data_IF_621045648899
#
_entry.id   IF_621045648899
#
_cell.length_a   1.000
_cell.length_b   1.000
_cell.length_c   1.000
_cell.angle_alpha   90.00
_cell.angle_beta   90.00
_cell.angle_gamma   90.00
#
_symmetry.space_group_name_H-M   'P 1'
#
loop_
_entity.id
_entity.type
_entity.pdbx_description
1 polymer ?
#
# COMPACT_ATOMS: atom_id res chain seq x y z
N UNK A 1 16.61 19.25 -12.45
CA UNK A 1 15.01 20.46 -11.97
C UNK A 1 14.84 20.17 -11.37
N UNK A 2 15.02 21.63 -10.23
CA UNK A 2 13.96 21.99 -9.22
C UNK A 2 12.81 21.95 -9.04
N UNK A 3 11.91 21.17 -9.71
CA UNK A 3 10.62 20.46 -9.54
C UNK A 3 10.73 19.01 -9.35
N UNK A 4 12.18 18.52 -9.69
CA UNK A 4 12.22 16.94 -8.91
C UNK A 4 13.08 16.49 -8.08
N UNK A 5 14.13 17.00 -7.99
CA UNK A 5 15.21 16.99 -7.18
C UNK A 5 15.13 18.05 -5.55
N UNK A 6 15.73 17.39 -4.77
CA UNK A 6 15.85 16.12 -4.08
C UNK A 6 15.04 14.98 -3.81
N UNK A 7 13.64 15.38 -3.89
CA UNK A 7 12.94 14.13 -3.10
C UNK A 7 11.21 14.19 -3.59
N UNK A 8 10.76 15.30 -4.51
CA UNK A 8 9.71 15.40 -5.07
C UNK A 8 9.32 14.69 -6.43
N UNK A 9 10.08 13.94 -7.00
CA UNK A 9 10.74 13.09 -7.72
C UNK A 9 9.68 12.34 -8.00
N UNK A 10 9.10 11.30 -6.75
CA UNK A 10 8.64 10.32 -5.92
C UNK A 10 7.14 10.59 -6.26
N UNK A 11 6.70 11.78 -6.36
CA UNK A 11 5.26 12.48 -6.56
C UNK A 11 4.80 12.34 -8.24
N UNK A 12 5.79 12.08 -9.26
CA UNK A 12 5.54 11.91 -10.38
C UNK A 12 5.79 10.66 -10.82
N UNK A 13 4.44 10.41 -11.85
CA UNK A 13 4.33 8.74 -12.58
C UNK A 13 5.40 8.52 -13.56
N UNK A 14 6.39 9.55 -13.90
CA UNK A 14 7.62 8.95 -14.43
C UNK A 14 8.77 8.55 -13.64
N UNK A 15 8.86 8.98 -12.60
CA UNK A 15 10.20 8.50 -11.58
C UNK A 15 9.54 7.40 -10.05
N UNK A 16 8.55 7.58 -9.85
CA UNK A 16 7.80 7.23 -8.48
C UNK A 16 6.31 7.11 -8.91
N UNK A 17 6.18 6.54 -7.25
CA UNK A 17 4.75 5.57 -7.68
C UNK A 17 3.76 6.54 -6.10
N UNK A 18 3.91 7.76 -5.94
CA UNK A 18 3.69 8.48 -4.71
C UNK A 18 3.44 8.60 -3.38
N UNK A 19 2.62 8.77 -2.82
CA UNK A 19 2.32 8.33 -1.25
C UNK A 19 2.57 6.61 -0.98
N UNK A 20 1.17 6.30 -1.79
CA UNK A 20 0.89 4.88 -1.76
C UNK A 20 2.53 3.98 -2.01
N UNK A 21 2.93 4.23 -2.77
CA UNK A 21 4.48 3.20 -3.13
C UNK A 21 5.11 3.27 -2.12
N UNK A 22 5.17 4.96 -1.65
CA UNK A 22 6.71 4.70 -0.52
C UNK A 22 6.08 4.64 0.46
N UNK A 23 4.76 4.74 1.02
CA UNK A 23 4.45 4.48 2.57
C UNK A 23 3.89 2.79 3.05
N UNK A 24 2.84 2.68 1.64
CA UNK A 24 2.39 1.20 1.80
C UNK A 24 3.36 0.08 1.79
N UNK A 25 4.38 -0.05 1.37
CA UNK A 25 5.38 -1.31 1.37
C UNK A 25 5.69 -1.00 3.15
N UNK A 26 5.36 -0.21 3.60
CA UNK A 26 6.00 0.14 5.02
C UNK A 26 5.08 -0.33 6.00
N UNK A 27 3.92 0.00 5.89
CA UNK A 27 2.60 0.47 6.70
C UNK A 27 1.91 -1.07 6.19
N UNK A 28 1.75 -1.20 5.39
CA UNK A 28 0.88 -3.00 4.57
C UNK A 28 1.75 -4.18 5.07
N UNK A 29 3.12 -3.92 5.45
CA UNK A 29 3.86 -5.18 5.39
C UNK A 29 2.95 -5.94 6.78
N UNK A 30 2.79 -5.32 7.50
CA UNK A 30 1.92 -6.17 8.71
C UNK A 30 0.80 -6.99 8.11
N UNK A 31 -0.25 -6.34 7.25
CA UNK A 31 -1.16 -7.10 6.71
C UNK A 31 -1.01 -8.38 5.90
N UNK A 32 0.45 -7.75 4.92
CA UNK A 32 0.32 -8.71 3.92
C UNK A 32 1.48 -10.12 5.14
N UNK A 33 1.86 -10.11 6.33
CA UNK A 33 2.39 -11.47 6.72
C UNK A 33 1.46 -11.88 7.00
N UNK A 34 0.82 -11.26 8.14
CA UNK A 34 -0.55 -12.01 9.14
C UNK A 34 -1.33 -12.32 8.45
N UNK A 35 -1.68 -11.89 7.45
CA UNK A 35 -3.23 -12.61 6.72
C UNK A 35 -3.07 -13.60 5.98
N UNK A 36 -4.06 -13.88 5.70
CA UNK A 36 -4.30 -15.22 4.13
C UNK A 36 -4.60 -13.73 2.83
N UNK A 37 -3.75 -13.35 2.64
CA UNK A 37 -3.66 -12.58 1.62
C UNK A 37 -2.96 -12.96 0.46
N UNK A 38 -3.03 -12.75 -0.66
CA UNK A 38 -2.24 -12.48 -1.82
C UNK A 38 -2.40 -11.33 -2.79
N UNK A 39 -3.01 -11.54 -3.91
CA UNK A 39 -3.52 -10.42 -4.79
C UNK A 39 -4.95 -9.99 -4.27
N UNK A 40 -5.04 -8.35 -4.67
CA UNK A 40 -6.58 -7.82 -4.52
C UNK A 40 -7.66 -8.48 -5.58
N UNK A 41 -8.73 -8.66 -5.45
CA UNK A 41 -9.43 -9.06 -6.91
C UNK A 41 -10.20 -7.71 -7.25
N UNK A 42 -10.31 -7.04 -6.63
CA UNK A 42 -11.11 -5.44 -7.31
C UNK A 42 -10.19 -4.14 -6.55
N UNK A 43 -10.34 -3.10 -7.30
CA UNK A 43 -9.69 -2.00 -6.46
C UNK A 43 -10.74 -0.74 -7.01
N UNK A 44 -11.05 0.27 -5.80
CA UNK A 44 -11.56 1.74 -6.40
C UNK A 44 -10.95 2.64 -5.36
N UNK A 45 -11.20 3.85 -5.94
CA UNK A 45 -10.48 4.98 -5.42
C UNK A 45 -11.26 6.21 -5.65
N UNK A 46 -11.44 7.22 -4.57
CA UNK A 46 -11.46 8.58 -4.89
C UNK A 46 -9.96 9.29 -4.22
N UNK A 47 -9.77 10.58 -5.09
CA UNK A 47 -9.04 11.43 -5.09
C UNK A 47 -9.39 13.02 -4.81
N UNK A 48 -8.22 14.00 -3.98
CA UNK A 48 -8.71 15.32 -4.24
C UNK A 48 -8.62 16.00 -5.42
N UNK A 49 -9.53 16.57 -5.78
CA UNK A 49 -9.83 17.90 -6.94
C UNK A 49 -8.64 18.69 -7.25
N UNK A 50 -8.19 18.42 -7.74
CA UNK A 50 -7.47 19.64 -7.97
C UNK A 50 -7.38 20.67 -8.76
N UNK A 51 -7.17 22.14 -8.22
CA UNK A 51 -7.80 23.35 -9.09
C UNK A 51 -6.73 24.12 -9.53
N UNK A 52 -6.64 25.04 -10.93
CA UNK A 52 -5.63 25.77 -11.13
C UNK A 52 -6.15 27.33 -10.77
N UNK A 53 -7.65 27.04 -10.36
CA UNK A 53 -8.45 28.57 -10.65
C UNK A 53 -9.62 28.50 -9.98
N UNK A 54 -10.57 29.66 -9.97
CA UNK A 54 -11.51 29.71 -9.44
C UNK A 54 -12.67 28.80 -10.54
N UNK A 55 -12.96 27.60 -9.86
CA UNK A 55 -13.68 26.44 -10.90
C UNK A 55 -13.19 25.93 -12.23
N UNK A 56 -11.92 26.33 -12.22
CA UNK A 56 -10.68 25.42 -12.91
C UNK A 56 -10.30 24.56 -12.65
N UNK A 57 -10.74 23.18 -12.80
CA UNK A 57 -10.38 21.75 -12.56
C UNK A 57 -8.80 21.81 -13.33
N UNK A 58 -7.92 21.57 -12.51
CA UNK A 58 -6.13 21.26 -13.07
C UNK A 58 -5.98 19.82 -13.43
N UNK A 59 -5.23 19.37 -14.26
CA UNK A 59 -5.21 18.75 -14.92
C UNK A 59 -3.31 18.20 -15.10
N UNK A 60 -3.36 17.67 -13.49
CA UNK A 60 -1.96 17.09 -12.89
C UNK A 60 -1.83 15.89 -13.32
N UNK A 61 -2.18 15.09 -14.85
CA UNK A 61 -1.72 14.08 -15.45
C UNK A 61 -0.57 13.18 -14.84
N UNK A 62 0.51 13.99 -14.93
CA UNK A 62 2.17 13.25 -14.57
C UNK A 62 2.25 13.26 -13.39
N UNK A 63 1.19 13.58 -12.04
CA UNK A 63 1.51 13.66 -10.87
C UNK A 63 0.85 12.99 -10.44
N UNK A 64 1.02 12.25 -8.93
CA UNK A 64 0.19 11.68 -8.12
C UNK A 64 -0.96 12.64 -7.55
N UNK A 65 -1.80 12.47 -6.75
CA UNK A 65 -2.73 13.30 -6.43
C UNK A 65 -1.99 13.52 -4.88
N UNK A 66 -2.97 14.79 -4.43
CA UNK A 66 -2.47 15.44 -2.80
C UNK A 66 -2.74 14.28 -2.05
N UNK A 67 -4.26 13.73 -1.80
CA UNK A 67 -4.50 12.54 -1.22
C UNK A 67 -5.89 11.96 -1.50
N UNK A 68 -5.69 10.31 -1.52
CA UNK A 68 -6.18 9.72 -1.99
C UNK A 68 -6.76 8.45 -0.72
N UNK A 69 -7.96 8.02 -1.37
CA UNK A 69 -8.92 6.57 -0.29
C UNK A 69 -8.92 5.60 -1.30
N UNK A 70 -8.35 4.51 -1.64
CA UNK A 70 -8.09 3.19 -2.18
C UNK A 70 -8.57 2.28 -0.98
N UNK A 71 -9.79 1.65 -1.82
CA UNK A 71 -10.33 0.07 -1.41
C UNK A 71 -9.76 -0.42 -2.27
N UNK A 72 -9.21 -1.82 -1.41
CA UNK A 72 -8.62 -3.10 -1.97
C UNK A 72 -9.61 -4.27 -1.25
N UNK A 73 -9.92 -5.24 -2.29
CA UNK A 73 -10.71 -6.43 -1.85
C UNK A 73 -9.93 -7.66 -2.55
N UNK A 74 -9.47 -8.11 -1.05
CA UNK A 74 -8.36 -9.63 -1.37
C UNK A 74 -9.07 -11.00 -0.79
N UNK A 75 -9.56 -11.75 -1.90
CA UNK A 75 -9.72 -12.75 -1.68
C UNK A 75 -8.74 -13.59 -0.31
N UNK A 76 -9.23 -14.60 0.33
CA UNK A 76 -8.55 -14.89 1.23
C UNK A 76 -7.99 -16.35 0.56
N UNK A 77 -6.81 -16.74 0.58
CA UNK A 77 -6.12 -17.84 0.04
C UNK A 77 -6.42 -19.40 1.40
N UNK A 78 -7.18 -18.94 2.12
CA UNK A 78 -8.14 -20.00 3.12
C UNK A 78 -9.44 -20.23 2.96
N UNK A 79 -9.63 -19.80 1.63
CA UNK A 79 -11.40 -19.90 0.78
C UNK A 79 -12.48 -19.22 2.19
N UNK A 80 -11.99 -18.85 3.20
CA UNK A 80 -13.10 -17.97 4.37
C UNK A 80 -13.31 -16.64 3.47
N UNK A 81 -14.06 -16.20 2.41
CA UNK A 81 -14.22 -15.00 2.00
C UNK A 81 -13.59 -13.92 1.73
N UNK A 82 -13.70 -12.98 2.01
CA UNK A 82 -13.23 -11.48 1.40
C UNK A 82 -12.23 -10.51 2.69
N UNK A 83 -10.72 -10.21 2.77
CA UNK A 83 -10.79 -8.46 3.21
C UNK A 83 -10.68 -7.55 2.56
N UNK A 84 -11.19 -6.50 3.16
CA UNK A 84 -11.14 -5.11 2.61
C UNK A 84 -10.03 -4.65 3.42
N UNK A 85 -9.24 -3.87 2.45
CA UNK A 85 -8.26 -2.87 2.75
C UNK A 85 -8.28 -1.78 2.52
N UNK A 86 -8.80 -0.55 3.54
CA UNK A 86 -8.75 0.84 2.61
C UNK A 86 -7.32 1.89 2.96
N UNK A 87 -6.76 2.07 2.13
CA UNK A 87 -5.77 3.31 2.43
C UNK A 87 -6.29 4.06 2.20
N UNK A 88 -5.91 5.58 3.55
CA UNK A 88 -5.94 6.88 3.19
C UNK A 88 -4.59 7.74 3.24
N UNK A 89 -4.08 8.82 2.63
CA UNK A 89 -2.75 9.39 3.03
C UNK A 89 -3.41 10.96 2.65
N UNK A 90 -2.58 11.82 2.45
CA UNK A 90 -2.80 13.31 2.18
C UNK A 90 -3.68 14.30 2.97
N UNK A 91 -3.40 13.64 4.51
CA UNK A 91 -4.36 14.10 5.67
C UNK A 91 -6.16 14.07 5.73
N UNK A 92 -6.44 12.66 4.64
CA UNK A 92 -7.54 12.12 5.11
C UNK A 92 -7.32 10.93 5.76
N UNK A 93 -8.15 10.78 6.91
CA UNK A 93 -8.18 9.36 7.92
C UNK A 93 -9.66 9.38 8.25
N UNK A 94 -9.67 7.68 8.60
CA UNK A 94 -10.60 7.11 9.24
C UNK A 94 -11.33 7.91 10.12
N UNK A 95 -12.39 7.70 10.58
CA UNK A 95 -13.34 7.96 11.68
C UNK A 95 -12.56 7.13 12.58
N UNK A 96 -12.24 7.87 14.09
CA UNK A 96 -11.66 7.74 15.06
C UNK A 96 -12.32 6.69 15.44
N UNK A 97 -12.19 5.33 16.18
CA UNK A 97 -12.59 4.02 16.13
C UNK A 97 -13.22 4.30 17.60
N UNK A 98 -14.59 3.78 17.79
CA UNK A 98 -15.49 4.24 19.09
C UNK A 98 -14.87 4.21 20.48
N UNK A 99 -13.51 3.38 20.18
CA UNK A 99 -13.32 2.88 21.49
C UNK A 99 -12.15 3.63 21.79
N UNK A 100 -11.63 4.41 21.06
CA UNK A 100 -10.50 4.95 21.67
C UNK A 100 -10.97 6.89 22.21
N UNK A 101 -10.04 6.71 23.25
CA UNK A 101 -10.80 8.13 23.98
C UNK A 101 -10.04 9.21 23.25
N UNK A 102 -10.96 10.32 24.08
CA UNK A 102 -10.75 11.55 23.36
C UNK A 102 -9.05 12.42 23.36
N UNK A 103 -8.91 11.71 24.62
CA UNK A 103 -6.99 11.80 24.98
C UNK A 103 -6.06 11.17 24.50
N UNK A 104 -6.60 10.20 23.50
CA UNK A 104 -5.29 9.34 22.80
C UNK A 104 -5.29 9.54 21.27
N UNK A 105 -4.12 9.25 20.83
CA UNK A 105 -3.96 9.47 19.69
C UNK A 105 -4.04 8.20 18.92
N UNK A 106 -4.97 8.48 17.81
CA UNK A 106 -4.94 7.61 16.74
C UNK A 106 -3.55 7.02 15.78
N UNK A 107 -3.19 6.05 16.29
CA UNK A 107 -1.84 5.46 15.61
C UNK A 107 -0.34 6.82 16.08
N UNK A 108 0.53 6.96 15.03
CA UNK A 108 1.54 7.96 15.55
C UNK A 108 1.05 8.73 14.34
N UNK A 109 2.44 9.95 14.14
CA UNK A 109 2.59 11.55 13.58
C UNK A 109 2.92 10.77 12.10
N UNK A 110 3.23 9.20 11.91
CA UNK A 110 4.10 8.86 10.43
C UNK A 110 2.92 8.21 10.06
N UNK A 111 1.67 7.83 10.77
CA UNK A 111 0.55 6.96 10.36
C UNK A 111 0.18 5.91 10.93
N UNK A 112 -0.09 4.72 10.69
CA UNK A 112 -0.27 3.30 11.04
C UNK A 112 -1.43 2.65 9.91
N UNK A 113 -1.50 1.38 11.09
CA UNK A 113 -2.84 0.87 10.76
C UNK A 113 -3.53 0.45 11.74
N UNK A 114 -5.13 0.66 10.99
CA UNK A 114 -5.97 -0.78 12.42
C UNK A 114 -6.38 -2.04 11.67
N UNK A 115 -6.14 -2.57 12.32
CA UNK A 115 -7.14 -3.93 12.11
C UNK A 115 -8.75 -4.36 12.76
N UNK A 116 -9.54 -4.70 12.10
CA UNK A 116 -10.75 -4.86 12.83
C UNK A 116 -10.59 -6.35 12.54
N UNK A 117 -11.35 -7.01 13.99
CA UNK A 117 -11.67 -8.30 13.79
C UNK A 117 -13.30 -8.57 14.67
N UNK A 118 -13.54 -9.59 14.24
CA UNK A 118 -14.77 -10.25 15.28
C UNK A 118 -14.88 -9.79 16.97
N UNK A 119 -13.58 -9.85 17.43
CA UNK A 119 -13.22 -9.95 19.16
C UNK A 119 -13.02 -8.26 18.91
N UNK A 120 -12.51 -7.26 18.91
CA UNK A 120 -12.21 -5.97 18.81
C UNK A 120 -11.46 -5.57 17.72
N UNK A 121 -10.98 -4.25 17.92
CA UNK A 121 -9.81 -3.73 17.18
C UNK A 121 -8.12 -3.17 17.80
N UNK A 122 -7.56 -3.37 17.10
CA UNK A 122 -5.81 -3.09 16.98
C UNK A 122 -5.39 -1.89 16.39
N UNK A 123 -4.73 -0.96 16.89
CA UNK A 123 -3.82 -0.17 15.83
C UNK A 123 -2.34 -0.32 16.36
N UNK A 124 -1.49 0.18 15.50
CA UNK A 124 -0.30 0.04 15.09
C UNK A 124 0.49 1.03 14.26
N UNK A 125 2.32 0.79 14.11
CA UNK A 125 2.59 1.50 12.88
C UNK A 125 3.76 0.33 12.26
N UNK A 126 4.23 0.51 11.41
CA UNK A 126 5.11 -0.61 10.94
C UNK A 126 6.12 -0.65 12.35
N UNK A 127 7.04 0.24 13.01
CA UNK A 127 7.87 0.36 14.00
C UNK A 127 7.63 0.35 15.60
N UNK A 128 6.45 0.24 15.34
CA UNK A 128 5.85 0.22 17.24
C UNK A 128 5.24 -1.09 17.48
N UNK A 129 4.55 -1.45 18.45
CA UNK A 129 4.08 -2.52 18.94
C UNK A 129 2.29 -2.01 19.14
N UNK A 130 1.65 -3.12 18.64
CA UNK A 130 0.01 -3.11 18.13
C UNK A 130 -0.34 -2.72 20.09
N UNK A 131 -1.81 -1.70 20.00
CA UNK A 131 -2.37 -1.25 20.63
C UNK A 131 -3.83 -1.76 20.68
N UNK A 132 -3.89 -2.70 21.68
CA UNK A 132 -5.77 -3.01 21.45
C UNK A 132 -6.79 -2.07 21.48
N UNK A 133 -7.81 -2.08 21.30
CA UNK A 133 -9.04 -1.26 21.47
C UNK A 133 -10.09 -1.82 22.23
N UNK A 134 -10.62 -1.11 23.21
CA UNK A 134 -9.54 0.04 23.91
C UNK A 134 -8.61 -0.26 24.49
N UNK A 135 -7.77 0.83 24.53
CA UNK A 135 -6.26 0.74 25.28
C UNK A 135 -6.52 0.52 26.31
N UNK A 136 -7.30 0.24 27.66
CA UNK A 136 -7.13 -0.16 28.65
C UNK A 136 -7.07 -1.82 28.62
N UNK A 137 -7.76 -2.73 27.68
CA UNK A 137 -7.58 -3.68 27.68
C UNK A 137 -5.84 -4.06 27.37
N UNK A 138 -4.77 -3.46 27.21
CA UNK A 138 -3.38 -3.52 27.51
C UNK A 138 -3.50 -4.21 28.30
N UNK A 139 -3.64 -3.62 29.86
CA UNK A 139 -3.72 -4.48 30.79
C UNK A 139 -3.67 -5.41 31.12
N UNK A 140 -4.84 -6.01 30.05
CA UNK A 140 -5.43 -7.81 30.55
C UNK A 140 -4.04 -8.39 29.58
N UNK A 141 -3.36 -8.24 28.76
CA UNK A 141 -2.66 -8.68 27.87
C UNK A 141 -1.03 -8.92 27.81
N UNK A 142 -0.96 -9.79 28.17
CA UNK A 142 0.71 -10.53 27.93
C UNK A 142 1.15 -10.41 26.88
N UNK A 143 1.84 -10.08 25.74
CA UNK A 143 2.91 -9.64 24.44
C UNK A 143 3.15 -11.25 24.22
N UNK A 144 3.00 -11.88 23.07
CA UNK A 144 3.36 -13.00 22.61
C UNK A 144 4.77 -12.95 22.98
N UNK A 145 5.35 -14.15 23.35
CA UNK A 145 7.01 -14.52 23.06
C UNK A 145 7.33 -14.53 21.81
N UNK A 146 8.37 -13.60 21.33
CA UNK A 146 8.90 -13.23 19.79
C UNK A 146 9.21 -15.03 19.58
N UNK A 147 8.85 -15.52 18.24
CA UNK A 147 8.74 -16.54 17.78
C UNK A 147 9.62 -16.70 16.78
N UNK A 148 9.23 -15.57 15.74
CA UNK A 148 10.23 -15.14 14.18
C UNK A 148 11.30 -14.48 14.32
N UNK A 149 12.51 -15.21 13.63
CA UNK A 149 13.62 -14.89 13.70
C UNK A 149 14.01 -13.26 13.30
N UNK A 150 14.76 -12.65 13.82
CA UNK A 150 14.81 -11.39 14.23
C UNK A 150 16.50 -10.79 13.27
N UNK A 151 16.75 -9.93 12.43
CA UNK A 151 17.62 -9.90 11.83
C UNK A 151 18.74 -9.20 12.92
N UNK A 152 20.16 -9.93 12.99
CA UNK A 152 21.08 -9.35 14.11
C UNK A 152 21.39 -7.86 13.72
N UNK A 153 21.25 -7.01 14.42
CA UNK A 153 21.19 -5.63 14.57
C UNK A 153 19.59 -4.80 13.71
N UNK A 154 19.10 -5.76 13.43
CA UNK A 154 17.54 -4.93 13.61
C UNK A 154 17.64 -4.28 12.23
N UNK A 155 17.32 -2.97 12.07
CA UNK A 155 17.08 -2.23 11.20
C UNK A 155 18.45 -1.39 10.30
N UNK A 156 19.60 -1.37 11.02
CA UNK A 156 20.97 -2.00 10.63
C UNK A 156 21.71 -2.86 9.96
N UNK A 157 20.87 -4.14 10.54
CA UNK A 157 21.58 -5.79 9.96
C UNK A 157 21.25 -6.03 8.59
N UNK A 158 20.01 -5.21 7.86
CA UNK A 158 19.17 -5.75 6.84
C UNK A 158 20.43 -5.68 5.68
N UNK A 159 21.36 -5.06 5.66
CA UNK A 159 22.50 -5.02 4.47
C UNK A 159 23.41 -6.59 4.82
N UNK A 160 23.31 -5.96 6.23
CA UNK A 160 24.59 -7.50 6.10
C UNK A 160 23.82 -8.76 5.96
N UNK A 161 22.52 -8.84 6.34
CA UNK A 161 21.91 -9.80 6.04
C UNK A 161 22.07 -10.74 4.19
N UNK A 162 21.68 -9.35 3.70
CA UNK A 162 21.57 -9.92 2.20
C UNK A 162 22.52 -10.26 1.76
N UNK A 163 23.60 -9.50 1.96
CA UNK A 163 25.51 -9.58 2.31
C UNK A 163 25.83 -11.29 1.86
N UNK A 164 25.66 -11.76 3.34
CA UNK A 164 25.52 -13.21 3.90
C UNK A 164 24.90 -13.90 3.09
N UNK A 165 23.97 -13.77 2.81
CA UNK A 165 22.72 -14.68 1.82
C UNK A 165 23.48 -14.91 0.63
N UNK A 166 24.14 -13.95 -0.41
CA UNK A 166 24.79 -14.05 -1.39
C UNK A 166 26.23 -14.58 -1.17
N UNK A 167 26.86 -14.86 -0.29
CA UNK A 167 27.80 -15.64 0.61
C UNK A 167 27.35 -17.17 0.28
N UNK A 168 26.58 -16.75 1.39
CA UNK A 168 25.94 -18.65 1.72
C UNK A 168 25.62 -19.67 -0.07
N UNK A 169 24.98 -18.55 -0.94
CA UNK A 169 24.37 -19.39 -2.34
C UNK A 169 23.06 -19.09 -2.59
N UNK A 170 22.31 -19.51 -3.37
CA UNK A 170 21.35 -19.59 -3.24
C UNK A 170 20.33 -20.50 -2.81
N UNK A 171 19.16 -19.97 -2.13
CA UNK A 171 18.89 -21.33 -1.40
C UNK A 171 19.13 -22.32 0.05
N UNK A 172 20.51 -20.99 0.13
CA UNK A 172 20.80 -21.87 1.53
C UNK A 172 20.91 -20.73 2.95
N UNK A 173 20.20 -19.77 2.79
CA UNK A 173 20.06 -18.52 3.42
C UNK A 173 18.50 -18.25 3.95
N UNK A 174 17.97 -17.96 4.85
CA UNK A 174 16.88 -17.88 5.25
C UNK A 174 16.84 -16.38 4.96
N UNK A 175 16.20 -15.08 4.37
CA UNK A 175 15.76 -14.17 3.97
C UNK A 175 14.41 -13.42 5.48
N UNK A 176 14.29 -12.07 5.60
CA UNK A 176 13.60 -11.73 6.07
C UNK A 176 12.56 -11.18 5.15
N UNK A 177 12.91 -10.71 4.26
CA UNK A 177 12.53 -9.82 2.75
C UNK A 177 12.29 -10.38 1.60
N UNK A 178 12.34 -12.21 1.20
CA UNK A 178 12.48 -12.50 -0.22
C UNK A 178 11.94 -12.54 -1.11
N UNK A 179 12.05 -12.22 -2.16
CA UNK A 179 11.60 -11.70 -3.56
C UNK A 179 10.31 -12.59 -3.66
N UNK A 180 9.52 -13.77 -3.58
CA UNK A 180 8.54 -14.71 -3.61
C UNK A 180 7.66 -13.57 -2.59
N UNK A 181 8.54 -13.04 -1.70
CA UNK A 181 6.81 -12.25 -0.68
C UNK A 181 7.34 -10.87 -1.18
N UNK A 182 8.11 -10.07 -1.59
CA UNK A 182 8.31 -8.78 -1.88
C UNK A 182 7.87 -8.48 -3.46
N UNK A 183 7.96 -9.29 -4.54
CA UNK A 183 7.25 -9.21 -5.95
C UNK A 183 5.76 -9.29 -5.53
N UNK A 184 4.68 -10.39 -5.08
CA UNK A 184 3.17 -10.32 -4.55
C UNK A 184 2.68 -8.96 -3.92
N UNK A 185 3.76 -8.49 -2.64
CA UNK A 185 3.13 -7.41 -2.57
C UNK A 185 3.48 -6.07 -2.62
N UNK A 186 4.56 -5.93 -3.73
CA UNK A 186 4.51 -5.09 -4.21
C UNK A 186 3.49 -4.49 -5.64
N UNK A 187 2.96 -5.60 -6.17
CA UNK A 187 1.85 -5.98 -7.39
C UNK A 187 0.86 -5.39 -6.39
N UNK A 188 0.33 -6.09 -5.67
CA UNK A 188 -1.04 -5.32 -4.74
C UNK A 188 -1.27 -4.25 -4.51
N UNK A 189 0.24 -3.32 -3.95
CA UNK A 189 0.23 -2.12 -3.47
C UNK A 189 0.09 -1.56 -4.93
N UNK A 190 0.46 -1.96 -5.79
CA UNK A 190 0.78 -1.10 -7.24
C UNK A 190 -0.88 -1.43 -7.58
N UNK A 191 -1.39 -2.20 -7.54
CA UNK A 191 -3.20 -2.07 -7.77
C UNK A 191 -3.74 -0.50 -7.89
N UNK A 192 -3.30 0.06 -6.40
CA UNK A 192 -4.21 1.23 -5.79
C UNK A 192 -3.33 2.27 -7.12
N UNK A 193 -2.11 2.42 -7.08
CA UNK A 193 -1.44 3.18 -8.36
C UNK A 193 -2.29 2.99 -9.45
N UNK A 194 -2.19 1.87 -10.22
CA UNK A 194 -3.19 1.57 -11.40
C UNK A 194 -4.98 2.38 -11.35
N UNK A 195 -5.01 2.25 -10.14
CA UNK A 195 -6.18 2.73 -9.48
C UNK A 195 -6.85 4.28 -9.50
N UNK A 196 -5.60 5.05 -8.74
CA UNK A 196 -5.26 6.71 -8.79
C UNK A 196 -5.25 7.07 -10.41
N UNK A 197 -4.46 6.14 -11.57
CA UNK A 197 -3.99 7.29 -12.53
C UNK A 197 -5.23 6.49 -13.66
N UNK A 198 -6.02 5.19 -13.11
CA UNK A 198 -6.88 5.36 -14.13
C UNK A 198 -8.28 6.44 -13.81
N UNK A 199 -8.26 6.83 -12.40
CA UNK A 199 -8.98 7.53 -11.50
C UNK A 199 -8.84 8.98 -11.86
N UNK A 200 -7.81 9.65 -12.66
CA UNK A 200 -7.54 10.99 -13.35
C UNK A 200 -7.57 10.62 -14.47
N UNK A 201 -8.03 9.93 -15.28
CA UNK A 201 -8.17 9.82 -17.05
C UNK A 201 -9.12 10.58 -16.90
N UNK A 202 -9.10 11.69 -17.74
CA UNK A 202 -10.16 12.05 -18.38
C UNK A 202 -10.02 12.21 -20.18
N UNK A 203 -11.52 12.26 -20.61
CA UNK A 203 -11.86 12.31 -21.75
C UNK A 203 -13.05 13.52 -22.09
N UNK A 204 -13.41 13.34 -23.67
CA UNK A 204 -14.81 14.19 -23.73
C UNK A 204 -15.76 14.32 -23.09
N UNK A 205 -15.78 13.14 -22.41
CA UNK A 205 -17.30 12.69 -21.78
C UNK A 205 -16.50 12.64 -19.81
N UNK A 206 -16.21 13.21 -19.73
CA UNK A 206 -15.78 13.31 -18.24
C UNK A 206 -14.40 12.35 -17.78
N UNK A 207 -14.82 11.84 -17.08
CA UNK A 207 -13.82 10.60 -16.50
C UNK A 207 -14.35 9.03 -16.14
N UNK A 208 -13.41 8.52 -17.46
CA UNK A 208 -13.93 7.39 -17.61
C UNK A 208 -13.30 6.15 -16.42
N UNK A 209 -12.53 6.33 -15.99
CA UNK A 209 -12.11 5.84 -14.99
C UNK A 209 -12.66 5.90 -13.73
N UNK A 210 -13.15 6.59 -13.45
CA UNK A 210 -13.85 7.08 -11.60
C UNK A 210 -14.62 5.30 -11.55
N UNK A 211 -14.58 4.54 -11.58
CA UNK A 211 -15.16 2.89 -11.13
C UNK A 211 -14.71 1.70 -10.30
N UNK A 212 -14.85 0.96 -10.21
CA UNK A 212 -14.65 -0.08 -9.24
C UNK A 212 -13.23 -0.82 -10.81
N UNK A 213 -12.78 -1.42 -10.57
CA UNK A 213 -11.65 -2.03 -11.60
C UNK A 213 -11.35 -3.19 -10.87
N UNK A 214 -12.00 -4.21 -11.65
CA UNK A 214 -11.61 -5.52 -11.86
C UNK A 214 -10.25 -6.40 -11.98
N UNK A 215 -9.89 -7.07 -11.00
CA UNK A 215 -8.25 -7.76 -11.56
C UNK A 215 -8.04 -8.95 -11.90
N UNK A 216 -7.33 -9.49 -12.42
CA UNK A 216 -7.50 -10.64 -13.07
C UNK A 216 -5.56 -10.57 -12.00
N UNK A 217 -5.58 -11.49 -11.48
CA UNK A 217 -3.79 -11.02 -11.19
C UNK A 217 -3.13 -12.20 -12.23
N UNK A 218 -3.70 -13.60 -12.55
CA UNK A 218 -2.91 -14.71 -13.20
C UNK A 218 -2.73 -14.10 -14.20
N UNK A 219 -3.57 -13.24 -14.97
CA UNK A 219 -3.32 -13.09 -16.11
C UNK A 219 -2.41 -11.08 -16.39
N UNK A 220 -2.28 -10.82 -14.84
CA UNK A 220 -2.21 -9.46 -14.93
C UNK A 220 -3.11 -8.48 -15.77
N UNK A 221 -4.26 -8.30 -15.52
CA UNK A 221 -4.93 -7.29 -16.54
C UNK A 221 -6.51 -7.12 -15.62
N UNK A 222 -6.63 -6.00 -16.13
CA UNK A 222 -8.14 -5.72 -15.67
C UNK A 222 -9.07 -5.84 -16.96
N UNK A 223 -10.08 -6.14 -16.34
CA UNK A 223 -11.15 -7.05 -17.39
C UNK A 223 -12.07 -6.16 -17.11
N UNK A 224 -12.49 -5.35 -16.52
CA UNK A 224 -13.95 -4.29 -16.87
C UNK A 224 -13.36 -3.30 -17.20
N UNK A 225 -12.42 -2.62 -17.78
CA UNK A 225 -11.94 -0.94 -18.49
C UNK A 225 -10.48 -1.24 -19.00
N UNK A 226 -10.44 -1.80 -20.46
CA UNK A 226 -9.24 -1.98 -20.95
C UNK A 226 -8.36 -0.94 -21.54
N UNK A 227 -8.38 0.32 -20.85
CA UNK A 227 -7.24 1.18 -21.09
C UNK A 227 -6.82 1.51 -19.86
N UNK A 228 -7.35 1.46 -18.99
CA UNK A 228 -6.33 0.94 -17.61
C UNK A 228 -5.11 -0.15 -17.61
N UNK A 229 -5.38 -1.01 -18.55
CA UNK A 229 -4.45 -1.78 -19.05
C UNK A 229 -3.13 -1.33 -19.83
N UNK A 230 -2.85 -0.03 -20.20
CA UNK A 230 -1.72 0.96 -20.16
C UNK A 230 -0.93 1.03 -19.27
N UNK A 231 -1.59 0.79 -17.77
CA UNK A 231 -0.61 0.91 -16.69
C UNK A 231 0.07 0.06 -16.21
N UNK A 232 -0.52 -1.40 -16.78
CA UNK A 232 0.25 -2.78 -16.12
C UNK A 232 1.46 -2.45 -16.55
N UNK A 233 1.97 -2.40 -17.92
CA UNK A 233 2.94 -2.58 -17.78
C UNK A 233 3.25 -1.44 -18.97
N UNK A 234 4.63 -1.63 -18.94
CA UNK A 234 5.36 0.00 -19.33
C UNK A 234 6.14 -0.71 -20.78
N UNK A 235 6.25 0.38 -21.88
CA UNK A 235 7.11 0.07 -23.04
C UNK A 235 8.40 0.26 -22.95
N UNK A 236 9.14 -1.09 -22.66
CA UNK A 236 10.59 -0.70 -22.57
C UNK A 236 11.19 0.24 -24.09
N UNK A 237 12.17 0.97 -23.63
CA UNK A 237 12.71 2.07 -24.82
C UNK A 237 13.24 0.58 -25.79
N UNK A 238 13.45 1.07 -27.02
CA UNK A 238 14.62 0.49 -27.69
C UNK A 238 15.81 -0.22 -27.43
N UNK A 239 16.01 -1.58 -27.82
CA UNK A 239 16.66 -2.16 -27.23
C UNK A 239 17.17 -2.40 -25.79
N UNK A 240 16.01 -2.38 -24.83
CA UNK A 240 15.96 -3.18 -23.75
C UNK A 240 14.88 -4.57 -24.00
N UNK A 241 15.06 -5.44 -23.48
CA UNK A 241 13.78 -6.21 -22.72
C UNK A 241 13.95 -7.02 -21.82
N UNK A 242 12.90 -7.47 -20.95
CA UNK A 242 12.97 -8.13 -19.74
C UNK A 242 12.59 -9.68 -20.09
#
# INVERSE_FOLDING_TARGET
NPAYLPFNWRGWWAFGTGALGDMACHIMDAAFRILPIDFPSEVECSTTTEWEGFFKEANYKDSCPASSIIHLKFPRTDGKGTITLTWMDGGLRPKNPEELLPSENMGDWDGGYIFTGTKGKMMGNYNTDPVLLPTARMKEVTMPTPSLPRVPGNEEGHYTQWVDACIAGYGKMQLSSPFDYAGPFTEAVLMGNLALRSYNMRSNRGYPGRKKLLWDAKNMKITNFDEANAFVKRDYRKGWTL
#
